data_IF_995346610899
#
_entry.id   IF_995346610899
#
_cell.length_a   1.000
_cell.length_b   1.000
_cell.length_c   1.000
_cell.angle_alpha   90.00
_cell.angle_beta   90.00
_cell.angle_gamma   90.00
#
_symmetry.space_group_name_H-M   'P 1'
#
loop_
_entity.id
_entity.type
_entity.pdbx_description
1 polymer ?
#
# COMPACT_ATOMS: atom_id res chain seq x y z
N UNK A 1 22.09 9.96 -0.16
CA UNK A 1 20.80 9.09 0.39
C UNK A 1 20.60 8.12 -0.40
N UNK A 2 19.84 7.38 0.87
CA UNK A 2 19.21 5.84 -0.05
C UNK A 2 18.20 6.33 -0.65
N UNK A 3 18.05 6.12 -2.09
CA UNK A 3 17.16 6.31 -2.76
C UNK A 3 16.20 5.21 -2.75
N UNK A 4 14.98 5.01 -2.17
CA UNK A 4 14.05 4.02 -2.14
C UNK A 4 13.11 4.37 -3.65
N UNK A 5 13.60 3.47 -4.40
CA UNK A 5 13.07 3.35 -5.89
C UNK A 5 11.48 2.61 -5.79
N UNK A 6 10.90 2.66 -5.20
CA UNK A 6 9.06 2.01 -5.01
C UNK A 6 8.37 1.95 -6.20
N UNK A 7 8.66 2.72 -7.39
CA UNK A 7 8.64 2.38 -9.19
C UNK A 7 8.67 0.90 -9.03
N UNK A 8 10.23 0.86 -9.29
CA UNK A 8 10.92 -0.59 -9.50
C UNK A 8 10.24 -1.72 -8.80
N UNK A 9 10.19 -1.52 -7.70
CA UNK A 9 9.09 -2.70 -6.66
C UNK A 9 8.45 -3.26 -7.43
N UNK A 10 7.44 -1.78 -7.48
CA UNK A 10 5.77 -1.85 -8.05
C UNK A 10 6.01 -2.47 -9.09
N UNK A 11 6.98 -2.64 -10.17
CA UNK A 11 6.73 -2.92 -11.70
C UNK A 11 6.85 -4.71 -11.51
N UNK A 12 8.02 -4.63 -10.76
CA UNK A 12 8.43 -6.22 -10.35
C UNK A 12 7.11 -7.01 -9.86
N UNK A 13 6.75 -6.23 -8.69
CA UNK A 13 5.61 -6.89 -8.24
C UNK A 13 4.37 -7.29 -9.17
N UNK A 14 4.54 -5.98 -10.08
CA UNK A 14 3.07 -6.34 -11.28
C UNK A 14 3.53 -7.80 -11.67
N UNK A 15 4.94 -7.53 -12.17
CA UNK A 15 5.18 -8.98 -13.56
C UNK A 15 4.89 -10.21 -12.35
N UNK A 16 4.63 -10.37 -11.45
CA UNK A 16 5.02 -11.29 -10.32
C UNK A 16 3.03 -11.86 -10.12
N UNK A 17 2.37 -10.70 -10.46
CA UNK A 17 0.49 -10.72 -10.08
C UNK A 17 -0.61 -10.91 -11.26
N UNK A 18 -1.07 -11.88 -10.84
CA UNK A 18 -2.42 -11.96 -12.06
C UNK A 18 -3.77 -11.01 -11.57
N UNK A 19 -4.19 -10.97 -12.43
CA UNK A 19 -6.22 -10.26 -12.52
C UNK A 19 -5.82 -9.42 -11.43
N UNK A 20 -6.69 -8.78 -10.67
CA UNK A 20 -6.78 -7.93 -10.22
C UNK A 20 -5.84 -6.87 -9.29
N UNK A 21 -5.23 -8.04 -8.76
CA UNK A 21 -3.79 -7.40 -8.00
C UNK A 21 -2.86 -6.74 -8.83
N UNK A 22 -2.73 -7.43 -10.50
CA UNK A 22 -1.89 -6.41 -11.24
C UNK A 22 -2.44 -5.37 -11.65
N UNK A 23 -3.82 -5.53 -11.97
CA UNK A 23 -4.41 -4.23 -12.68
C UNK A 23 -4.26 -3.14 -11.51
N UNK A 24 -4.69 -3.85 -10.06
CA UNK A 24 -4.16 -2.30 -8.81
C UNK A 24 -2.58 -1.41 -8.56
N UNK A 25 -1.43 -2.73 -8.91
CA UNK A 25 -0.04 -2.53 -8.85
C UNK A 25 0.00 -1.69 -10.22
N UNK A 26 -0.54 -1.93 -11.07
CA UNK A 26 -0.45 -0.77 -12.29
C UNK A 26 -1.16 0.49 -12.09
N UNK A 27 -2.42 0.43 -12.04
CA UNK A 27 -2.80 1.82 -11.66
C UNK A 27 -1.83 2.72 -10.52
N UNK A 28 -1.62 2.03 -9.25
CA UNK A 28 -0.45 2.88 -8.37
C UNK A 28 0.20 3.08 -9.02
N UNK A 29 1.62 2.20 -9.51
CA UNK A 29 2.41 2.34 -10.40
C UNK A 29 2.35 3.81 -11.20
N UNK A 30 1.47 3.96 -12.02
CA UNK A 30 0.47 5.14 -12.86
C UNK A 30 0.73 5.94 -12.53
N UNK A 31 0.57 6.37 -11.01
CA UNK A 31 -0.05 7.51 -10.21
C UNK A 31 1.21 7.98 -9.47
N UNK A 32 2.23 7.49 -9.19
CA UNK A 32 3.47 7.32 -8.85
C UNK A 32 4.58 7.57 -9.97
N UNK A 33 4.59 7.33 -11.34
CA UNK A 33 5.09 7.14 -12.29
C UNK A 33 6.03 8.72 -12.27
N UNK A 34 5.36 9.61 -11.97
CA UNK A 34 5.60 11.18 -12.44
C UNK A 34 6.00 12.04 -11.20
N UNK A 35 5.98 11.11 -10.57
CA UNK A 35 6.14 11.69 -9.06
C UNK A 35 7.87 11.55 -8.51
N UNK A 36 8.67 12.26 -7.92
CA UNK A 36 9.90 11.66 -7.32
C UNK A 36 9.77 11.64 -5.39
N UNK A 37 10.59 10.74 -5.31
CA UNK A 37 10.83 10.24 -4.12
C UNK A 37 10.12 11.35 -3.00
N UNK A 38 10.81 12.11 -2.92
CA UNK A 38 10.19 13.23 -1.95
C UNK A 38 8.97 14.04 -2.05
N UNK A 39 8.17 14.11 -3.47
CA UNK A 39 7.20 14.51 -3.91
C UNK A 39 5.86 13.32 -3.12
N UNK A 40 6.66 11.71 -3.15
CA UNK A 40 5.39 10.49 -2.69
C UNK A 40 5.47 11.18 -1.30
N UNK A 41 6.51 11.19 -0.40
CA UNK A 41 7.07 10.78 0.93
C UNK A 41 6.14 12.61 1.39
N UNK A 42 6.11 13.68 0.83
CA UNK A 42 5.58 14.60 1.31
C UNK A 42 3.86 14.99 0.89
N UNK A 43 3.52 13.97 -0.22
CA UNK A 43 2.44 14.17 -0.51
C UNK A 43 1.54 12.95 0.51
N UNK A 44 0.87 13.71 1.55
CA UNK A 44 -0.14 12.86 2.46
C UNK A 44 -1.05 11.93 1.27
N UNK A 45 -1.63 12.61 0.03
CA UNK A 45 -2.58 11.50 -0.68
C UNK A 45 -1.67 10.25 -1.14
N UNK A 46 -0.27 10.12 -1.92
CA UNK A 46 -0.49 9.51 -2.48
C UNK A 46 0.73 8.84 -1.07
N UNK A 47 1.20 9.04 0.04
CA UNK A 47 1.49 8.16 0.58
C UNK A 47 0.58 7.43 1.67
N UNK A 48 -0.55 8.02 1.46
CA UNK A 48 -1.83 6.94 2.33
C UNK A 48 -2.17 5.54 1.15
N UNK A 49 -2.07 6.12 0.00
CA UNK A 49 -2.14 5.20 -1.01
C UNK A 49 -1.11 3.94 -1.02
N UNK A 50 0.64 4.46 -0.78
CA UNK A 50 0.91 3.17 -0.96
C UNK A 50 0.65 2.42 0.58
N UNK A 51 0.58 2.80 1.45
CA UNK A 51 0.09 2.09 2.57
C UNK A 51 -1.19 1.40 2.47
N UNK A 52 -2.03 1.79 2.19
CA UNK A 52 -3.25 1.01 1.49
C UNK A 52 -2.94 -0.36 0.65
N UNK A 53 -1.75 -0.27 -0.16
CA UNK A 53 -1.89 -1.23 -1.15
C UNK A 53 -0.83 -2.36 -0.63
N UNK A 54 0.17 -1.56 0.12
CA UNK A 54 1.13 -2.52 1.36
C UNK A 54 -0.15 -3.66 2.03
N UNK A 55 -0.94 -2.85 3.19
CA UNK A 55 -2.04 -3.41 4.13
C UNK A 55 -2.54 -4.51 2.97
N UNK A 56 -3.06 -4.21 2.32
CA UNK A 56 -4.21 -4.88 1.27
C UNK A 56 -3.20 -6.34 0.62
N UNK A 57 -2.54 -6.39 -0.13
CA UNK A 57 -1.85 -7.07 -0.91
C UNK A 57 -0.40 -8.32 -0.39
N UNK A 58 0.31 -7.08 0.87
CA UNK A 58 1.55 -7.20 1.44
C UNK A 58 2.13 -8.30 2.07
N UNK A 59 0.54 -7.52 3.27
CA UNK A 59 0.87 -7.70 4.71
C UNK A 59 -0.50 -7.21 5.27
N UNK A 60 -1.62 -8.12 4.94
CA UNK A 60 -2.70 -8.02 5.61
C UNK A 60 -3.54 -7.64 7.11
N UNK A 61 -1.98 -8.07 8.08
CA UNK A 61 -1.92 -8.17 9.44
C UNK A 61 -1.64 -6.33 9.79
N UNK A 62 -1.08 -5.47 9.07
CA UNK A 62 -1.44 -4.59 8.83
C UNK A 62 -2.76 -3.49 8.48
N UNK A 63 -3.67 -4.24 8.31
CA UNK A 63 -5.32 -3.68 8.17
C UNK A 63 -5.26 -3.81 9.64
N UNK A 64 -6.24 -2.56 9.68
CA UNK A 64 -6.91 -2.48 11.23
C UNK A 64 -8.19 -2.55 11.23
N UNK A 65 -9.00 -2.83 11.53
CA UNK A 65 -10.59 -2.64 11.74
C UNK A 65 -11.00 -1.49 12.56
N UNK A 66 -11.42 -0.33 12.46
CA UNK A 66 -11.82 0.65 13.15
C UNK A 66 -13.44 0.71 13.26
N UNK A 67 -14.13 0.78 14.34
CA UNK A 67 -15.34 1.32 14.42
C UNK A 67 -15.36 3.24 14.51
N UNK A 68 -16.05 3.46 12.92
CA UNK A 68 -16.09 4.71 13.34
C UNK A 68 -17.24 5.29 13.14
N UNK A 69 -17.64 6.41 14.37
CA UNK A 69 -19.20 6.97 14.41
C UNK A 69 -19.50 7.91 13.34
N UNK A 70 -20.77 7.67 12.83
CA UNK A 70 -20.92 8.55 11.53
C UNK A 70 -22.46 9.06 11.92
N UNK A 71 -22.55 10.27 12.19
CA UNK A 71 -23.78 11.38 12.07
C UNK A 71 -24.58 11.09 11.02
N UNK A 72 -25.77 10.36 10.44
CA UNK A 72 -27.03 10.96 9.53
C UNK A 72 -28.04 11.61 10.32
N UNK A 73 -28.39 12.40 9.57
CA UNK A 73 -29.52 13.20 10.09
C UNK A 73 -30.42 12.27 10.98
N UNK A 74 -30.26 12.39 12.87
CA UNK A 74 -31.58 11.55 13.46
C UNK A 74 -30.64 10.29 14.07
N UNK A 75 -30.03 10.09 12.97
CA UNK A 75 -29.19 8.70 13.99
C UNK A 75 -27.76 8.56 14.03
N UNK A 76 -27.13 7.97 15.07
CA UNK A 76 -26.14 7.33 15.20
C UNK A 76 -25.64 6.28 14.81
N UNK A 77 -24.80 6.14 13.44
CA UNK A 77 -24.28 4.54 13.66
C UNK A 77 -22.95 4.70 13.62
N UNK A 78 -22.11 3.12 13.75
CA UNK A 78 -20.98 2.53 13.72
C UNK A 78 -20.91 1.78 12.79
N UNK A 79 -20.13 2.53 12.06
CA UNK A 79 -19.38 1.79 10.54
C UNK A 79 -18.20 1.12 10.82
N UNK A 80 -18.10 -0.04 10.58
CA UNK A 80 -16.73 -0.48 10.49
C UNK A 80 -15.77 0.14 8.94
N UNK A 81 -14.50 0.74 9.49
CA UNK A 81 -14.01 1.13 8.24
C UNK A 81 -12.16 0.63 8.55
N UNK A 82 -11.74 0.52 7.69
CA UNK A 82 -10.95 -0.55 7.54
C UNK A 82 -9.71 0.75 7.76
N UNK A 83 -8.47 0.85 8.47
CA UNK A 83 -7.28 1.83 8.72
C UNK A 83 -6.10 0.65 8.20
N UNK A 84 -4.69 1.53 8.11
CA UNK A 84 -3.70 0.82 7.61
C UNK A 84 -2.63 1.39 8.57
N UNK A 85 -2.02 0.40 9.57
CA UNK A 85 -0.95 1.31 9.72
C UNK A 85 -0.07 2.36 9.55
N UNK A 86 0.02 3.44 10.54
CA UNK A 86 1.23 4.27 9.99
C UNK A 86 2.48 3.84 10.04
N UNK A 87 2.48 3.30 9.29
CA UNK A 87 4.01 2.64 8.49
C UNK A 87 4.88 3.67 8.05
N UNK A 88 6.32 4.14 8.67
CA UNK A 88 6.97 4.75 7.77
C UNK A 88 7.54 4.67 6.46
N UNK A 89 7.91 5.94 5.86
CA UNK A 89 7.93 5.37 4.44
C UNK A 89 9.63 4.38 4.22
N UNK A 90 10.30 3.53 4.55
CA UNK A 90 11.32 2.96 5.37
C UNK A 90 10.41 1.74 5.07
N UNK A 91 9.88 1.34 6.11
CA UNK A 91 8.99 0.19 6.47
C UNK A 91 8.34 -0.84 5.24
N UNK A 92 7.64 0.51 4.48
CA UNK A 92 7.02 0.50 3.53
C UNK A 92 7.15 -0.61 2.17
N UNK A 93 8.24 0.33 2.55
CA UNK A 93 9.53 -0.38 1.05
C UNK A 93 10.61 -1.42 1.38
N UNK A 94 11.12 -1.88 2.82
CA UNK A 94 11.76 -2.84 3.24
C UNK A 94 10.53 -3.62 3.28
N UNK A 95 9.60 -4.06 3.56
CA UNK A 95 8.71 -4.97 3.28
C UNK A 95 8.03 -5.05 1.88
N UNK A 96 8.06 -4.25 1.05
CA UNK A 96 7.73 -4.85 -0.48
C UNK A 96 8.81 -5.67 -1.03
N UNK A 97 10.20 -5.30 -0.85
CA UNK A 97 11.39 -5.89 -0.98
C UNK A 97 11.53 -7.20 -0.37
N UNK A 98 11.14 -7.95 0.89
CA UNK A 98 10.77 -8.49 1.99
C UNK A 98 9.84 -9.75 1.01
N UNK A 99 8.83 -9.17 0.50
CA UNK A 99 7.20 -9.81 0.01
C UNK A 99 8.06 -10.41 -1.46
N UNK A 100 8.24 -9.61 -2.13
CA UNK A 100 8.91 -9.52 -3.88
C UNK A 100 9.83 -11.06 -3.42
N UNK A 101 11.19 -10.56 -2.74
CA UNK A 101 12.32 -12.03 -2.74
C UNK A 101 11.77 -13.27 -2.35
N UNK A 102 10.21 -13.07 -1.70
CA UNK A 102 9.73 -14.64 -0.86
C UNK A 102 8.82 -14.84 -2.05
N UNK A 103 8.21 -14.08 -3.16
CA UNK A 103 7.51 -14.20 -4.26
C UNK A 103 8.27 -15.18 -5.17
N UNK A 104 9.80 -14.09 -5.13
CA UNK A 104 10.52 -15.13 -6.45
C UNK A 104 11.44 -16.21 -6.06
N UNK A 105 11.13 -16.40 -4.77
CA UNK A 105 11.75 -17.83 -4.04
C UNK A 105 10.51 -19.22 -4.12
N UNK A 106 9.29 -18.84 -4.48
CA UNK A 106 8.35 -19.13 -4.33
C UNK A 106 7.73 -20.15 -2.91
N UNK A 107 8.24 -18.92 -2.13
CA UNK A 107 7.79 -19.08 -0.64
C UNK A 107 6.78 -18.73 -0.58
N UNK A 108 5.41 -19.53 -0.39
CA UNK A 108 4.27 -18.19 0.12
C UNK A 108 4.22 -17.94 1.06
N UNK A 109 4.22 -17.22 1.32
CA UNK A 109 3.90 -16.12 2.90
C UNK A 109 2.86 -16.72 3.50
#
# INVERSE_FOLDING_TARGET
MKEYNYLKLLNKLGECKQGDEHKCLQAVYRQLKDLTEDQIKNDRSSWSKLRVYYALYVDSTKLEHILVKEKKKKDELYVQKMKYSLLSFEECYRGLQTYLENELKGVTV
#
